data_IF_784589968058
#
_entry.id   IF_784589968058
#
_cell.length_a   1.000
_cell.length_b   1.000
_cell.length_c   1.000
_cell.angle_alpha   90.00
_cell.angle_beta   90.00
_cell.angle_gamma   90.00
#
_symmetry.space_group_name_H-M   'P 1'
#
loop_
_entity.id
_entity.type
_entity.pdbx_description
1 polymer ?
#
# COMPACT_ATOMS: atom_id res chain seq x y z
N UNK A 1 16.90 61.60 -48.44
CA UNK A 1 15.24 61.66 -47.71
C UNK A 1 15.00 60.35 -47.48
N UNK A 2 15.31 59.76 -46.31
CA UNK A 2 14.99 59.37 -45.21
C UNK A 2 13.26 58.44 -44.96
N UNK A 3 13.72 57.39 -44.84
CA UNK A 3 13.24 56.60 -43.17
C UNK A 3 11.74 57.18 -43.13
N UNK A 4 11.17 56.13 -42.04
CA UNK A 4 11.12 55.11 -41.76
C UNK A 4 9.74 53.96 -41.83
N UNK A 5 9.52 53.11 -42.20
CA UNK A 5 9.00 52.24 -40.59
C UNK A 5 7.56 52.34 -39.70
N UNK A 6 6.81 51.19 -40.34
CA UNK A 6 5.78 50.81 -39.15
C UNK A 6 4.96 49.67 -40.01
N UNK A 7 5.20 48.21 -39.38
CA UNK A 7 4.89 46.70 -39.61
C UNK A 7 3.56 46.62 -38.36
N UNK A 8 2.52 46.07 -38.93
CA UNK A 8 1.70 45.75 -38.33
C UNK A 8 1.41 43.63 -38.47
N UNK A 9 1.33 42.81 -37.67
CA UNK A 9 1.91 41.18 -38.07
C UNK A 9 0.90 40.41 -37.72
N UNK A 10 0.79 39.31 -38.73
CA UNK A 10 -0.02 38.19 -38.15
C UNK A 10 -1.07 37.80 -37.90
N UNK A 11 -2.11 37.37 -39.11
CA UNK A 11 -3.03 36.77 -39.24
C UNK A 11 -2.88 35.22 -39.26
N UNK A 12 -2.51 34.33 -37.88
CA UNK A 12 -2.68 33.09 -37.63
C UNK A 12 -3.44 32.11 -38.51
N UNK A 13 -3.30 31.01 -38.51
CA UNK A 13 -4.30 30.10 -38.92
C UNK A 13 -5.14 29.50 -37.67
N UNK A 14 -6.13 29.01 -37.51
CA UNK A 14 -7.23 28.80 -36.17
C UNK A 14 -6.71 27.36 -36.24
N UNK A 15 -6.35 26.77 -34.81
CA UNK A 15 -6.48 25.34 -35.00
C UNK A 15 -7.58 24.52 -35.19
N UNK A 16 -7.35 23.81 -36.16
CA UNK A 16 -7.84 22.54 -36.11
C UNK A 16 -8.27 22.06 -34.34
N UNK A 17 -9.73 22.01 -33.83
CA UNK A 17 -9.89 21.11 -32.47
C UNK A 17 -9.43 19.67 -32.83
N UNK A 18 -8.94 19.16 -32.10
CA UNK A 18 -8.46 17.68 -32.09
C UNK A 18 -9.87 16.96 -31.14
N UNK A 19 -10.40 15.80 -31.30
CA UNK A 19 -11.68 15.50 -31.04
C UNK A 19 -10.84 14.79 -29.82
N UNK A 20 -11.36 14.67 -28.64
CA UNK A 20 -10.67 13.88 -27.52
C UNK A 20 -10.95 12.51 -28.00
N UNK A 21 -9.36 11.71 -28.03
CA UNK A 21 -9.50 10.54 -28.19
C UNK A 21 -9.99 10.02 -26.61
N UNK A 22 -11.09 9.25 -27.34
CA UNK A 22 -12.12 8.56 -26.23
C UNK A 22 -10.98 6.97 -25.92
N UNK A 23 -9.53 7.16 -25.11
CA UNK A 23 -8.91 5.94 -24.43
C UNK A 23 -10.01 5.02 -23.93
N UNK A 24 -11.11 4.27 -24.98
CA UNK A 24 -11.98 3.28 -24.01
C UNK A 24 -10.29 2.09 -23.72
N UNK A 25 -10.87 2.04 -22.22
CA UNK A 25 -9.97 1.31 -21.94
C UNK A 25 -10.22 -0.31 -22.70
N UNK A 26 -9.16 -1.02 -22.87
CA UNK A 26 -9.45 -2.35 -23.71
C UNK A 26 -9.44 -3.53 -22.21
N UNK A 27 -10.69 -3.67 -22.41
CA UNK A 27 -11.26 -4.73 -21.11
C UNK A 27 -10.04 -5.81 -21.21
N UNK A 28 -10.42 -6.39 -22.57
CA UNK A 28 -9.80 -7.74 -22.72
C UNK A 28 -8.20 -7.58 -22.06
N UNK A 29 -7.23 -6.80 -23.03
CA UNK A 29 -5.90 -6.33 -22.31
C UNK A 29 -5.84 -6.20 -20.59
N UNK A 30 -6.65 -5.32 -20.38
CA UNK A 30 -7.02 -4.97 -18.75
C UNK A 30 -7.02 -6.69 -18.02
N UNK A 31 -7.77 -7.41 -18.11
CA UNK A 31 -8.62 -8.40 -17.82
C UNK A 31 -7.30 -9.86 -17.89
N UNK A 32 -6.63 -9.68 -19.10
CA UNK A 32 -5.31 -10.06 -19.38
C UNK A 32 -4.16 -9.88 -18.56
N UNK A 33 -4.01 -8.66 -18.27
CA UNK A 33 -3.01 -8.19 -17.07
C UNK A 33 -3.31 -8.29 -15.76
N UNK A 34 -4.37 -8.82 -15.72
CA UNK A 34 -5.01 -9.08 -13.89
C UNK A 34 -4.59 -10.60 -14.22
N UNK A 35 -5.00 -11.19 -14.77
CA UNK A 35 -4.97 -13.08 -14.95
C UNK A 35 -3.28 -12.56 -15.10
N UNK A 36 -2.28 -12.49 -15.84
CA UNK A 36 -0.78 -12.30 -15.52
C UNK A 36 -0.43 -12.12 -14.49
N UNK A 37 -0.89 -11.35 -13.42
CA UNK A 37 -0.33 -10.72 -12.16
C UNK A 37 -0.72 -12.10 -11.39
N UNK A 38 -2.25 -12.60 -11.64
CA UNK A 38 -2.56 -13.28 -10.34
C UNK A 38 -1.45 -14.70 -10.81
N UNK A 39 -1.37 -15.11 -11.67
CA UNK A 39 -0.63 -15.97 -12.22
C UNK A 39 0.56 -16.20 -11.94
N UNK A 40 1.46 -14.67 -11.51
CA UNK A 40 2.42 -14.46 -11.17
C UNK A 40 2.81 -14.94 -9.47
N UNK A 41 1.99 -14.20 -8.84
CA UNK A 41 1.71 -14.30 -7.30
C UNK A 41 1.44 -15.83 -7.70
N UNK A 42 1.10 -16.68 -8.01
CA UNK A 42 0.37 -18.06 -7.54
C UNK A 42 2.17 -19.23 -8.05
N UNK A 43 2.26 -18.69 -9.12
CA UNK A 43 4.10 -19.03 -9.25
C UNK A 43 4.70 -18.97 -8.03
N UNK A 44 4.86 -17.83 -7.51
CA UNK A 44 5.71 -17.43 -6.82
C UNK A 44 5.17 -18.16 -5.31
N UNK A 45 4.30 -18.17 -5.31
CA UNK A 45 3.50 -18.92 -3.91
C UNK A 45 3.70 -20.18 -3.67
N UNK A 46 3.83 -20.89 -5.05
CA UNK A 46 3.63 -22.54 -5.05
C UNK A 46 5.58 -22.63 -5.05
N UNK A 47 6.16 -22.01 -5.59
CA UNK A 47 7.94 -22.14 -5.33
C UNK A 47 8.56 -22.10 -4.04
N UNK A 48 7.48 -21.21 -3.09
CA UNK A 48 8.15 -21.38 -1.68
C UNK A 48 7.28 -22.51 -1.35
N UNK A 49 6.22 -22.70 -1.26
CA UNK A 49 5.07 -23.79 -1.02
C UNK A 49 5.47 -25.08 -0.97
N UNK A 50 5.95 -25.00 -2.21
CA UNK A 50 6.35 -26.68 -2.68
C UNK A 50 7.98 -27.18 -2.28
N UNK A 51 8.86 -26.05 -1.47
CA UNK A 51 10.08 -26.22 -0.80
C UNK A 51 10.00 -27.25 0.12
N UNK A 52 11.02 -27.69 0.67
CA UNK A 52 11.45 -28.60 1.88
C UNK A 52 11.46 -28.00 3.18
N UNK A 53 11.73 -26.62 3.25
CA UNK A 53 11.75 -25.44 4.53
C UNK A 53 10.45 -25.33 4.66
N UNK A 54 9.53 -24.64 3.72
CA UNK A 54 7.85 -24.50 4.02
C UNK A 54 7.25 -24.77 5.28
N UNK A 55 6.88 -25.81 6.26
CA UNK A 55 7.11 -26.07 6.88
C UNK A 55 7.87 -25.67 8.73
N UNK A 56 9.11 -25.38 8.62
CA UNK A 56 9.90 -24.03 9.12
C UNK A 56 9.49 -23.06 8.81
N UNK A 57 9.02 -22.25 7.90
CA UNK A 57 8.63 -21.20 7.52
C UNK A 57 7.80 -20.66 8.48
N UNK A 58 6.69 -21.91 8.34
CA UNK A 58 5.06 -21.33 8.73
C UNK A 58 5.37 -21.20 10.32
N UNK A 59 6.16 -22.64 10.96
CA UNK A 59 6.94 -22.66 12.55
C UNK A 59 6.91 -21.24 13.06
N UNK A 60 8.08 -20.78 12.20
CA UNK A 60 8.78 -19.59 12.61
C UNK A 60 7.75 -18.35 12.47
N UNK A 61 6.37 -18.20 11.21
CA UNK A 61 6.21 -17.11 11.25
C UNK A 61 4.55 -17.40 12.27
N UNK A 62 4.90 -18.24 12.64
CA UNK A 62 3.60 -18.61 13.85
C UNK A 62 4.17 -18.21 15.73
N UNK A 63 5.50 -18.64 15.12
CA UNK A 63 6.14 -17.94 16.33
C UNK A 63 6.25 -16.44 16.49
N UNK A 64 6.75 -15.66 15.70
CA UNK A 64 6.24 -14.11 15.48
C UNK A 64 5.25 -13.60 15.82
N UNK A 65 3.94 -14.69 15.14
CA UNK A 65 2.49 -14.31 15.37
C UNK A 65 2.09 -14.13 17.09
N UNK A 66 2.44 -15.35 17.31
CA UNK A 66 2.37 -15.69 18.98
C UNK A 66 3.18 -14.21 20.37
N UNK A 67 4.63 -13.85 19.80
CA UNK A 67 4.87 -13.02 20.42
C UNK A 67 4.65 -11.56 20.68
N UNK A 68 3.56 -11.40 20.92
CA UNK A 68 2.65 -10.35 21.23
C UNK A 68 3.64 -9.27 22.25
N UNK A 69 3.74 -8.03 21.49
CA UNK A 69 4.65 -7.29 22.62
C UNK A 69 3.64 -5.98 22.66
N UNK A 70 3.83 -5.20 23.96
CA UNK A 70 3.05 -4.01 24.07
C UNK A 70 3.71 -2.77 23.58
N UNK A 71 2.95 -1.53 22.90
CA UNK A 71 3.26 -0.56 23.04
C UNK A 71 3.22 0.64 23.90
N UNK A 72 3.46 1.36 23.30
CA UNK A 72 2.90 2.71 24.15
C UNK A 72 2.58 4.11 22.87
N UNK A 73 2.32 4.78 22.77
CA UNK A 73 1.83 6.12 22.24
C UNK A 73 3.05 7.05 21.60
N UNK A 74 3.62 7.20 20.51
CA UNK A 74 4.94 7.20 20.21
C UNK A 74 5.98 6.49 19.61
N UNK A 75 5.62 4.97 20.48
CA UNK A 75 6.69 4.01 19.68
C UNK A 75 6.67 4.04 18.66
N UNK A 76 8.12 3.88 17.92
CA UNK A 76 8.04 3.77 16.74
C UNK A 76 8.02 1.81 16.18
N UNK A 77 7.36 1.62 15.40
CA UNK A 77 6.97 0.29 15.11
C UNK A 77 6.92 -0.13 13.62
N UNK A 78 7.82 -1.92 13.37
CA UNK A 78 7.86 -2.23 12.06
C UNK A 78 6.95 -3.71 11.70
N UNK A 79 6.51 -3.73 10.75
CA UNK A 79 6.06 -5.46 10.52
C UNK A 79 7.12 -5.98 10.89
N UNK A 80 6.26 -7.21 11.83
CA UNK A 80 7.69 -8.47 12.30
C UNK A 80 7.84 -9.40 10.63
N UNK A 81 8.92 -10.09 11.02
CA UNK A 81 8.89 -10.97 9.45
C UNK A 81 7.62 -11.65 9.29
N UNK A 82 7.34 -11.77 8.16
CA UNK A 82 6.43 -12.81 7.73
C UNK A 82 5.01 -12.46 7.99
N UNK A 83 5.15 -11.14 8.49
CA UNK A 83 3.64 -10.73 9.39
C UNK A 83 2.81 -9.75 8.21
N UNK A 84 3.77 -8.48 6.74
CA UNK A 84 3.06 -7.73 6.21
C UNK A 84 1.57 -8.50 5.60
N UNK A 85 0.29 -7.85 5.95
CA UNK A 85 -0.81 -7.90 5.69
C UNK A 85 -1.58 -6.64 4.65
N UNK A 86 -0.77 -5.99 4.57
CA UNK A 86 -1.16 -4.24 3.91
C UNK A 86 0.19 -4.34 2.80
N UNK A 87 -0.33 -2.93 2.02
CA UNK A 87 0.57 -1.89 0.92
C UNK A 87 1.34 -1.12 2.22
N UNK A 88 0.71 -0.54 3.30
CA UNK A 88 1.55 0.35 3.75
C UNK A 88 1.47 0.13 5.13
N UNK A 89 2.91 0.82 6.10
CA UNK A 89 3.75 1.04 6.17
C UNK A 89 4.49 -0.24 5.03
N UNK A 90 6.22 0.32 3.90
CA UNK A 90 6.53 -0.83 3.84
C UNK A 90 7.48 -1.73 4.91
N UNK A 91 7.87 -2.86 4.36
CA UNK A 91 8.77 -3.76 5.03
C UNK A 91 9.82 -2.89 5.41
N UNK A 92 9.97 -2.76 6.77
CA UNK A 92 11.09 -2.20 6.99
C UNK A 92 10.97 -0.54 7.19
N UNK A 93 10.04 0.10 7.32
CA UNK A 93 9.82 1.62 7.22
C UNK A 93 9.02 1.61 8.20
N UNK A 94 9.18 2.45 9.57
CA UNK A 94 9.13 2.89 10.48
C UNK A 94 7.21 3.32 10.50
N UNK A 95 6.91 2.77 10.92
CA UNK A 95 5.16 3.62 11.44
C UNK A 95 5.25 4.02 13.21
N UNK A 96 4.42 5.04 13.07
CA UNK A 96 4.44 5.59 14.59
C UNK A 96 3.20 5.07 15.77
N UNK A 97 2.82 4.13 16.56
CA UNK A 97 1.94 4.08 17.18
C UNK A 97 1.27 5.46 17.87
N UNK A 98 -0.07 5.52 17.50
CA UNK A 98 -0.65 6.54 17.80
C UNK A 98 -1.79 6.37 19.15
N UNK A 99 -1.90 5.41 18.80
CA UNK A 99 -3.30 5.07 20.42
C UNK A 99 -3.51 3.36 20.19
N UNK A 100 -3.78 2.77 21.44
CA UNK A 100 -4.23 1.38 21.75
C UNK A 100 -6.02 1.62 21.39
N UNK A 101 -6.81 0.14 20.96
CA UNK A 101 -8.16 0.18 20.34
C UNK A 101 -8.74 -0.76 21.51
N UNK A 102 -9.15 0.14 22.70
CA UNK A 102 -9.41 -1.22 23.59
C UNK A 102 -11.14 -0.86 23.81
N UNK A 103 -12.21 -1.56 23.62
CA UNK A 103 -11.93 -3.24 22.82
C UNK A 103 -11.87 -2.95 21.43
N UNK A 104 -10.56 -4.41 21.45
CA UNK A 104 -10.10 -3.99 20.16
C UNK A 104 -11.31 -4.55 19.65
N UNK A 105 -11.37 -4.04 17.89
CA UNK A 105 -12.01 -3.68 16.53
C UNK A 105 -12.11 -5.31 16.42
N UNK A 106 -13.63 -6.36 16.19
CA UNK A 106 -13.58 -7.70 15.86
C UNK A 106 -14.43 -7.68 14.71
N UNK A 107 -15.30 -6.50 14.05
CA UNK A 107 -16.38 -6.32 12.91
C UNK A 107 -15.59 -4.92 12.13
N UNK A 108 -15.78 -5.26 11.17
CA UNK A 108 -15.45 -3.79 9.95
C UNK A 108 -16.56 -2.73 9.94
N UNK A 109 -16.70 -1.33 8.84
CA UNK A 109 -17.60 -0.77 9.12
C UNK A 109 -19.22 -1.42 8.49
N UNK A 110 -18.57 -2.97 7.51
CA UNK A 110 -20.26 -3.50 7.10
C UNK A 110 -21.00 -4.52 8.32
N UNK A 111 -20.51 -4.44 9.51
CA UNK A 111 -20.56 -5.16 10.61
C UNK A 111 -19.99 -6.82 10.48
N UNK A 112 -19.54 -7.15 9.42
CA UNK A 112 -18.67 -8.36 9.01
C UNK A 112 -17.66 -8.46 9.99
N UNK A 113 -17.30 -9.71 10.67
CA UNK A 113 -16.60 -10.41 11.47
C UNK A 113 -15.59 -10.02 11.50
N UNK A 114 -13.97 -9.62 11.58
CA UNK A 114 -12.63 -9.58 11.39
C UNK A 114 -12.36 -11.04 11.48
N UNK A 115 -11.17 -11.59 11.10
CA UNK A 115 -10.28 -12.41 10.90
C UNK A 115 -9.46 -12.42 12.35
N UNK A 116 -8.99 -11.15 12.13
CA UNK A 116 -8.08 -10.50 13.08
C UNK A 116 -8.53 -9.47 13.77
N UNK A 117 -9.21 -9.05 15.09
CA UNK A 117 -8.96 -8.23 15.77
C UNK A 117 -8.32 -7.30 15.50
N UNK A 118 -8.30 -6.01 15.36
CA UNK A 118 -7.59 -4.68 15.17
C UNK A 118 -7.65 -3.87 16.77
N UNK A 119 -6.57 -3.78 17.56
CA UNK A 119 -6.19 -3.28 18.77
C UNK A 119 -4.90 -1.98 18.55
N UNK A 120 -4.48 -1.97 17.63
CA UNK A 120 -3.63 -0.88 17.48
C UNK A 120 -3.92 0.02 16.54
N UNK A 121 -3.90 1.18 17.01
CA UNK A 121 -4.12 2.36 15.73
C UNK A 121 -2.21 3.00 14.96
N UNK A 122 -2.11 2.93 14.48
CA UNK A 122 -0.83 3.35 13.37
C UNK A 122 -0.79 4.60 12.38
N UNK A 123 0.31 5.61 12.51
CA UNK A 123 0.75 6.84 11.89
C UNK A 123 1.58 5.95 11.20
N UNK A 124 1.53 6.34 9.92
CA UNK A 124 2.70 6.70 8.65
C UNK A 124 2.60 7.66 7.80
N UNK A 125 3.81 8.18 6.87
CA UNK A 125 3.64 8.98 6.27
C UNK A 125 3.65 8.96 4.63
N UNK A 126 2.36 9.18 3.69
CA UNK A 126 2.50 8.49 2.66
C UNK A 126 3.64 9.18 1.31
N UNK A 127 3.37 9.00 -0.18
CA UNK A 127 4.18 9.61 -0.99
C UNK A 127 3.60 10.98 -1.43
N UNK A 128 2.85 11.14 -0.83
CA UNK A 128 2.13 13.02 -0.91
C UNK A 128 2.64 13.52 0.50
N UNK A 129 3.47 12.99 1.21
CA UNK A 129 3.79 13.20 2.68
C UNK A 129 2.57 13.43 3.48
N UNK A 130 1.45 13.23 3.62
CA UNK A 130 0.52 13.24 4.25
C UNK A 130 0.33 12.39 5.46
N UNK A 131 -0.02 12.79 6.81
CA UNK A 131 -0.30 11.30 7.83
C UNK A 131 -1.09 10.84 7.86
N UNK A 132 -1.27 9.43 7.63
CA UNK A 132 -2.44 8.76 7.75
C UNK A 132 -2.28 7.61 8.56
N UNK A 133 -3.54 7.11 8.72
CA UNK A 133 -3.99 6.47 10.26
C UNK A 133 -4.51 4.85 9.62
N UNK A 134 -3.89 4.11 10.52
CA UNK A 134 -4.07 2.52 9.98
C UNK A 134 -4.58 1.58 11.18
N UNK A 135 -5.81 1.30 11.28
CA UNK A 135 -6.09 0.45 12.58
C UNK A 135 -5.86 -0.92 12.08
N UNK A 136 -4.72 -1.64 12.52
CA UNK A 136 -3.87 -2.80 12.45
C UNK A 136 -4.11 -3.72 14.01
N UNK A 137 -3.67 -4.71 13.39
CA UNK A 137 -3.29 -6.37 14.89
C UNK A 137 -2.15 -5.85 15.56
N UNK A 138 -1.54 -5.39 16.86
CA UNK A 138 -0.62 -5.44 16.93
C UNK A 138 0.59 -6.36 17.23
N UNK A 139 -0.43 -7.92 17.02
CA UNK A 139 0.38 -8.97 16.87
C UNK A 139 1.30 -8.93 15.87
N UNK A 140 1.04 -7.92 14.52
CA UNK A 140 1.91 -8.48 13.81
C UNK A 140 3.28 -7.54 13.94
N UNK A 141 3.22 -6.32 15.10
CA UNK A 141 4.36 -5.35 14.69
C UNK A 141 4.93 -5.65 15.79
N UNK A 142 6.65 -5.19 15.82
CA UNK A 142 7.65 -4.96 16.92
C UNK A 142 8.19 -3.89 17.08
N UNK A 143 8.85 -3.54 17.86
CA UNK A 143 9.88 -2.10 17.49
C UNK A 143 10.46 -2.25 16.41
N UNK A 144 10.81 -0.67 15.79
CA UNK A 144 11.20 -0.46 14.70
C UNK A 144 13.10 -0.90 15.10
N UNK A 145 13.92 -1.47 14.30
CA UNK A 145 15.24 -1.29 14.97
C UNK A 145 16.06 -0.74 13.80
N UNK A 146 16.58 0.09 14.13
CA UNK A 146 17.15 0.93 12.49
C UNK A 146 18.95 0.05 12.68
#
# INVERSE_FOLDING_TARGET
MSASDETDPASKPKPESQAPVEQGVDLVAFQNFLDERQEMAEQKYAAVATSSDYPTLLSEALAHYQDVQQFSAGDFVQWKPMMRNRRFPLESVPAIVVDHIDPPLTTNAEGNRLIEPRDLLIGFIDGDQDFMLAQVPSRRFTEWKQ
#
